data_IF_838783476953
#
_entry.id   IF_838783476953
#
_cell.length_a   1.000
_cell.length_b   1.000
_cell.length_c   1.000
_cell.angle_alpha   90.00
_cell.angle_beta   90.00
_cell.angle_gamma   90.00
#
_symmetry.space_group_name_H-M   'P 1'
#
loop_
_entity.id
_entity.type
_entity.pdbx_description
1 polymer ?
#
# COMPACT_ATOMS: atom_id res chain seq x y z
N UNK A 1 -3.55 -32.30 -19.34
CA UNK A 1 -2.84 -31.16 -18.28
C UNK A 1 -4.07 -29.88 -18.26
N UNK A 2 -4.67 -30.19 -17.47
CA UNK A 2 -5.56 -28.89 -16.91
C UNK A 2 -4.77 -28.05 -15.98
N UNK A 3 -3.90 -26.43 -16.34
CA UNK A 3 -3.60 -25.58 -15.37
C UNK A 3 -4.24 -25.88 -14.52
N UNK A 4 -4.01 -25.52 -12.96
CA UNK A 4 -4.85 -24.71 -12.12
C UNK A 4 -5.47 -23.52 -12.26
N UNK A 5 -6.24 -22.92 -12.95
CA UNK A 5 -6.09 -21.79 -13.73
C UNK A 5 -7.39 -20.87 -12.95
N UNK A 6 -7.20 -20.99 -10.98
CA UNK A 6 -7.79 -20.27 -9.98
C UNK A 6 -6.51 -20.13 -8.84
N UNK A 7 -5.71 -19.05 -9.37
CA UNK A 7 -4.68 -19.01 -8.31
C UNK A 7 -4.41 -17.48 -8.32
N UNK A 8 -3.92 -17.15 -7.12
CA UNK A 8 -3.42 -15.94 -6.45
C UNK A 8 -2.19 -16.32 -6.01
N UNK A 9 -1.26 -15.29 -6.39
CA UNK A 9 0.42 -15.22 -6.65
C UNK A 9 0.02 -13.64 -5.61
N UNK A 10 1.04 -14.39 -4.40
CA UNK A 10 1.50 -12.42 -3.45
C UNK A 10 2.67 -12.38 -3.67
N UNK A 11 3.40 -11.09 -3.63
CA UNK A 11 4.69 -10.85 -4.08
C UNK A 11 5.03 -9.56 -3.40
N UNK A 12 6.58 -9.04 -3.34
CA UNK A 12 6.48 -7.54 -3.35
C UNK A 12 6.26 -7.05 -4.66
N UNK A 13 6.12 -5.18 -4.46
CA UNK A 13 6.71 -4.76 -5.30
C UNK A 13 7.83 -4.50 -5.58
N UNK A 14 8.54 -4.92 -6.76
CA UNK A 14 10.00 -4.69 -7.33
C UNK A 14 10.20 -3.64 -8.13
N UNK A 15 9.53 -3.18 -8.51
CA UNK A 15 9.29 -1.80 -9.66
C UNK A 15 8.69 -0.41 -9.37
N UNK A 16 8.69 0.30 -10.06
CA UNK A 16 7.58 1.49 -10.33
C UNK A 16 6.55 0.80 -10.41
N UNK A 17 6.43 0.43 -11.38
CA UNK A 17 5.30 0.27 -12.32
C UNK A 17 4.89 -0.91 -11.42
N UNK A 18 5.15 -1.37 -10.78
CA UNK A 18 4.07 -2.51 -9.19
C UNK A 18 3.48 -1.45 -8.35
N UNK A 19 4.14 -0.18 -8.04
CA UNK A 19 3.98 0.65 -6.94
C UNK A 19 2.95 2.00 -7.66
N UNK A 20 2.81 2.11 -8.68
CA UNK A 20 1.73 2.40 -9.93
C UNK A 20 0.57 1.21 -9.67
N UNK A 21 0.40 0.56 -10.16
CA UNK A 21 -0.35 -0.45 -10.23
C UNK A 21 -1.64 -0.04 -8.52
N UNK A 22 -0.66 -0.38 -7.97
CA UNK A 22 -1.13 0.10 -6.19
C UNK A 22 -1.68 1.11 -6.30
N UNK A 23 -1.30 2.35 -6.49
CA UNK A 23 -1.58 3.30 -6.09
C UNK A 23 -3.11 3.23 -7.37
N UNK A 24 -3.18 3.09 -8.60
CA UNK A 24 -4.62 2.93 -9.31
C UNK A 24 -5.49 2.56 -8.30
N UNK A 25 -5.19 1.05 -8.27
CA UNK A 25 -5.81 0.34 -7.95
C UNK A 25 -6.70 1.06 -6.40
N UNK A 26 -5.74 1.51 -5.85
CA UNK A 26 -6.34 2.26 -4.33
C UNK A 26 -7.18 3.47 -4.97
N UNK A 27 -6.89 4.03 -6.04
CA UNK A 27 -7.77 5.19 -6.69
C UNK A 27 -9.17 4.49 -7.17
N UNK A 28 -9.21 3.38 -7.47
CA UNK A 28 -9.97 2.70 -7.89
C UNK A 28 -11.41 2.27 -7.09
N UNK A 29 -10.75 1.97 -5.90
CA UNK A 29 -11.66 1.59 -4.92
C UNK A 29 -11.65 2.79 -3.78
N UNK A 30 -11.05 4.08 -3.65
CA UNK A 30 -11.45 4.96 -2.70
C UNK A 30 -11.89 6.31 -3.19
N UNK A 31 -11.69 6.40 -4.28
CA UNK A 31 -12.30 7.63 -4.94
C UNK A 31 -13.34 7.14 -5.82
N UNK A 32 -13.44 6.08 -6.72
CA UNK A 32 -14.50 5.87 -7.85
C UNK A 32 -15.88 5.20 -6.74
N UNK A 33 -15.40 4.14 -6.55
CA UNK A 33 -16.26 3.37 -5.54
C UNK A 33 -16.18 3.58 -4.09
N UNK A 34 -15.57 4.46 -3.06
CA UNK A 34 -16.09 4.34 -2.11
C UNK A 34 -16.07 6.55 -2.43
N UNK A 35 -16.01 7.15 -3.18
CA UNK A 35 -16.08 8.71 -2.96
C UNK A 35 -15.56 9.51 -2.53
N UNK A 36 -14.08 8.85 -2.18
CA UNK A 36 -13.20 10.15 -1.51
C UNK A 36 -12.82 10.97 -2.33
N UNK A 37 -12.46 12.00 -1.92
CA UNK A 37 -11.49 12.80 -2.58
C UNK A 37 -10.23 13.00 -2.39
N UNK A 38 -9.31 12.58 -3.22
CA UNK A 38 -7.42 11.89 -2.87
C UNK A 38 -6.85 13.14 -3.55
N UNK A 39 -5.84 13.93 -2.99
CA UNK A 39 -5.02 15.27 -3.19
C UNK A 39 -4.77 14.79 -4.70
N UNK A 40 -4.06 13.57 -5.17
CA UNK A 40 -3.76 12.98 -6.50
C UNK A 40 -4.63 12.91 -7.52
N UNK A 41 -6.11 12.45 -7.21
CA UNK A 41 -7.34 11.98 -8.15
C UNK A 41 -7.09 12.66 -9.49
N UNK A 42 -6.82 13.66 -9.40
CA UNK A 42 -6.94 14.08 -10.71
C UNK A 42 -5.76 13.34 -11.76
N UNK A 43 -4.98 12.85 -11.39
CA UNK A 43 -4.11 11.59 -12.03
C UNK A 43 -4.50 10.35 -12.26
N UNK A 44 -5.44 10.06 -11.86
CA UNK A 44 -6.20 8.91 -11.81
C UNK A 44 -5.07 7.79 -10.60
N UNK A 45 -4.47 8.23 -9.72
CA UNK A 45 -3.25 7.42 -8.76
C UNK A 45 -4.13 8.32 -6.86
N UNK A 46 -4.12 7.18 -6.21
CA UNK A 46 -3.60 7.17 -4.88
C UNK A 46 -2.27 7.39 -4.48
N UNK A 47 -1.48 8.66 -4.19
CA UNK A 47 -0.37 8.72 -4.15
C UNK A 47 -0.21 9.72 -3.12
N UNK A 48 0.94 9.35 -1.92
CA UNK A 48 1.30 10.52 -0.92
C UNK A 48 2.74 9.90 -0.93
N UNK A 49 3.33 10.54 0.26
CA UNK A 49 4.63 10.30 0.71
C UNK A 49 4.96 8.81 1.90
N UNK A 50 3.91 8.37 1.85
CA UNK A 50 4.43 6.98 2.28
C UNK A 50 4.92 5.60 1.30
N UNK A 51 4.65 5.99 0.05
CA UNK A 51 4.60 5.00 -1.19
C UNK A 51 5.96 5.04 -1.36
N UNK A 52 6.80 6.09 -1.24
CA UNK A 52 8.62 5.93 -1.23
C UNK A 52 8.70 4.94 -0.19
N UNK A 53 8.48 4.86 0.65
CA UNK A 53 9.02 4.31 1.88
C UNK A 53 8.66 2.85 2.53
N UNK A 54 7.39 3.00 2.63
CA UNK A 54 6.72 1.34 2.68
C UNK A 54 7.21 0.63 1.25
N UNK A 55 7.48 -0.65 2.24
CA UNK A 55 7.33 -1.74 0.83
C UNK A 55 5.63 -1.95 0.81
N UNK A 56 5.17 -2.44 -0.51
CA UNK A 56 4.20 -2.98 -1.02
C UNK A 56 3.86 -4.50 -1.41
N UNK A 57 3.14 -5.04 -0.67
CA UNK A 57 2.44 -6.45 -1.02
C UNK A 57 1.65 -6.05 -2.01
N UNK A 58 1.62 -7.06 -2.77
CA UNK A 58 0.25 -6.99 -3.80
C UNK A 58 -0.03 -8.78 -4.03
N UNK A 59 -1.61 -8.67 -4.51
CA UNK A 59 -1.89 -10.09 -5.03
C UNK A 59 -2.17 -9.71 -6.03
N UNK A 60 -1.76 -10.93 -6.97
CA UNK A 60 -1.82 -10.93 -8.69
C UNK A 60 -3.11 -12.27 -8.47
N UNK A 61 -4.01 -12.06 -9.25
CA UNK A 61 -4.98 -13.09 -10.13
C UNK A 61 -4.05 -13.72 -11.35
N UNK A 62 -3.31 -14.98 -10.95
CA UNK A 62 -2.79 -15.51 -12.29
C UNK A 62 -3.11 -15.93 -13.29
N UNK A 63 -4.60 -15.84 -13.31
CA UNK A 63 -5.64 -16.20 -14.54
C UNK A 63 -5.48 -14.80 -15.30
N UNK A 64 -5.74 -13.71 -14.90
CA UNK A 64 -5.83 -13.06 -15.34
C UNK A 64 -4.38 -11.56 -16.37
N UNK A 65 -3.63 -11.85 -15.04
CA UNK A 65 -2.20 -11.01 -14.70
C UNK A 65 -2.30 -9.72 -14.18
N UNK A 66 -3.84 -9.48 -13.59
CA UNK A 66 -4.39 -8.09 -12.85
C UNK A 66 -3.72 -8.07 -11.30
N UNK A 67 -3.10 -7.19 -10.55
CA UNK A 67 -3.35 -6.85 -9.63
C UNK A 67 -4.80 -6.33 -8.79
N UNK A 68 -4.97 -7.65 -7.86
CA UNK A 68 -6.57 -7.75 -7.57
C UNK A 68 -6.68 -7.51 -5.69
N UNK A 69 -5.14 -7.19 -5.41
CA UNK A 69 -5.19 -6.60 -4.31
C UNK A 69 -4.15 -5.87 -3.84
N UNK A 70 -3.33 -4.59 -3.14
CA UNK A 70 -2.59 -4.17 -2.04
C UNK A 70 -2.91 -4.05 -1.31
N UNK A 71 -1.78 -3.81 -0.27
CA UNK A 71 -1.64 -3.31 1.25
C UNK A 71 -0.23 -2.71 1.22
N UNK A 72 0.45 -1.88 1.97
CA UNK A 72 1.81 -1.16 2.40
C UNK A 72 2.15 -1.34 4.01
N UNK A 73 3.25 -1.85 3.62
CA UNK A 73 4.04 -2.29 5.07
C UNK A 73 5.24 -1.66 5.07
N UNK A 74 5.03 -0.78 6.09
CA UNK A 74 6.01 0.14 7.00
C UNK A 74 6.13 -0.40 8.64
N UNK A 75 7.59 -1.12 8.19
CA UNK A 75 8.46 -1.49 9.47
C UNK A 75 9.10 -0.86 10.20
N UNK A 76 9.08 -0.99 11.29
CA UNK A 76 9.43 -0.22 12.65
C UNK A 76 10.59 0.79 12.09
N UNK A 77 12.10 -0.38 11.65
CA UNK A 77 13.25 -0.05 11.12
C UNK A 77 13.31 0.97 10.40
N UNK A 78 12.34 1.12 9.02
CA UNK A 78 12.28 2.13 8.06
C UNK A 78 11.65 3.37 8.86
N UNK A 79 10.48 3.46 9.61
CA UNK A 79 9.55 4.27 10.53
C UNK A 79 11.25 5.43 11.42
N UNK A 80 11.64 4.61 11.64
CA UNK A 80 12.94 5.18 12.50
C UNK A 80 13.70 5.76 11.59
N UNK A 81 14.26 5.17 10.50
CA UNK A 81 15.12 5.60 9.26
C UNK A 81 14.63 7.02 8.65
N UNK A 82 13.32 7.05 8.46
CA UNK A 82 12.70 8.31 7.69
C UNK A 82 12.05 9.40 8.86
N UNK A 83 12.38 9.57 9.69
CA UNK A 83 12.35 10.80 10.76
C UNK A 83 11.55 9.85 11.95
N UNK A 84 11.17 9.06 12.40
CA UNK A 84 9.83 8.27 13.53
C UNK A 84 9.00 8.59 13.08
N UNK A 85 8.54 8.71 11.94
CA UNK A 85 6.90 8.60 11.35
C UNK A 85 6.23 7.61 11.25
N UNK A 86 4.98 7.38 11.61
CA UNK A 86 4.32 6.36 11.39
C UNK A 86 3.04 6.66 10.69
N UNK A 87 2.14 6.23 9.88
CA UNK A 87 0.61 6.73 9.13
C UNK A 87 -0.32 7.30 10.28
N UNK A 88 -0.10 6.26 11.00
CA UNK A 88 -0.91 6.64 12.60
C UNK A 88 -0.79 7.98 12.90
N UNK A 89 0.62 8.49 13.10
CA UNK A 89 0.80 9.55 13.51
C UNK A 89 0.25 11.05 13.29
N UNK A 90 -0.59 10.59 11.34
CA UNK A 90 -0.88 12.15 11.22
C UNK A 90 -2.57 12.22 11.48
N UNK A 91 -2.89 10.70 12.31
CA UNK A 91 -4.41 10.51 12.58
C UNK A 91 -4.55 10.77 13.93
N UNK A 92 -3.49 10.31 14.33
CA UNK A 92 -3.68 9.87 16.60
C UNK A 92 -2.42 10.68 17.09
N UNK A 93 -2.46 10.74 18.28
CA UNK A 93 -1.80 10.87 18.80
C UNK A 93 -0.69 9.97 19.68
N UNK A 94 0.32 9.60 19.39
CA UNK A 94 1.07 8.38 19.55
C UNK A 94 1.84 8.42 20.56
N UNK A 95 1.95 9.56 21.44
CA UNK A 95 3.24 10.05 22.29
C UNK A 95 3.20 8.51 23.48
N UNK A 96 1.77 8.28 23.99
CA UNK A 96 1.71 7.42 24.78
C UNK A 96 2.32 5.79 24.53
N UNK A 97 2.27 5.50 23.30
CA UNK A 97 2.49 4.39 23.05
C UNK A 97 3.65 4.49 22.66
N UNK A 98 3.97 5.31 21.58
CA UNK A 98 6.13 5.29 22.08
C UNK A 98 6.58 4.96 23.46
N UNK A 99 5.92 5.38 24.58
CA UNK A 99 6.81 5.53 25.82
C UNK A 99 6.39 4.01 26.34
N UNK A 100 5.79 3.29 25.52
CA UNK A 100 5.61 2.04 25.94
C UNK A 100 6.94 0.81 26.22
N UNK A 101 7.67 -0.22 26.93
CA UNK A 101 8.46 -1.03 26.34
C UNK A 101 7.97 -1.90 25.86
N UNK A 102 8.63 -3.24 24.44
CA UNK A 102 8.27 -3.90 23.53
C UNK A 102 7.83 -3.40 22.01
N UNK A 103 8.48 -2.29 21.80
CA UNK A 103 9.05 -2.29 20.49
C UNK A 103 10.36 -2.75 20.07
#
# INVERSE_FOLDING_TARGET
>A
MVANEKGLNVRMASSVQDVMNCQRLRYEVFALEMGAQLPTGHLGLDKDGFDDVCAHLLVEDMATGDIVACTRILTDKVAQEVGGYYYSDHEFDLTKIRQMSGR
#
